data_IF_605858375020
#
_entry.id   IF_605858375020
#
_cell.length_a   1.000
_cell.length_b   1.000
_cell.length_c   1.000
_cell.angle_alpha   90.00
_cell.angle_beta   90.00
_cell.angle_gamma   90.00
#
_symmetry.space_group_name_H-M   'P 1'
#
loop_
_entity.id
_entity.type
_entity.pdbx_description
1 polymer ?
#
# COMPACT_ATOMS: atom_id res chain seq x y z
N UNK A 1 25.45 4.96 12.08
CA UNK A 1 25.22 3.43 12.18
C UNK A 1 24.20 3.58 10.37
N UNK A 2 24.10 1.80 10.29
CA UNK A 2 23.95 2.03 9.06
C UNK A 2 22.30 1.91 8.53
N UNK A 3 21.83 2.00 9.91
CA UNK A 3 20.14 2.05 9.92
C UNK A 3 19.62 2.35 11.31
N UNK A 4 18.52 3.23 10.95
CA UNK A 4 18.22 3.61 11.94
C UNK A 4 16.80 3.06 12.64
N UNK A 5 16.71 2.02 14.25
CA UNK A 5 16.24 1.15 14.51
C UNK A 5 14.68 1.13 14.71
N UNK A 6 13.35 0.69 14.55
CA UNK A 6 12.28 1.30 15.11
C UNK A 6 12.10 -0.23 15.70
N UNK A 7 11.58 0.53 16.99
CA UNK A 7 10.85 -0.59 18.35
C UNK A 7 9.55 -0.75 18.81
N UNK A 8 9.21 0.52 18.44
CA UNK A 8 8.35 1.33 19.48
C UNK A 8 7.95 2.82 18.44
N UNK A 9 6.37 3.10 18.94
CA UNK A 9 6.06 4.77 18.50
C UNK A 9 7.00 5.92 18.93
N UNK A 10 7.33 5.44 19.81
CA UNK A 10 8.58 6.64 19.64
C UNK A 10 9.61 6.65 18.85
N UNK A 11 10.17 5.49 18.63
CA UNK A 11 11.35 5.57 17.22
C UNK A 11 11.12 5.69 16.47
N UNK A 12 9.87 5.52 15.82
CA UNK A 12 8.80 6.00 15.19
C UNK A 12 8.73 7.42 14.56
N UNK A 13 7.85 8.45 15.50
CA UNK A 13 8.50 9.58 15.49
C UNK A 13 9.35 10.25 15.80
N UNK A 14 10.71 9.86 16.17
CA UNK A 14 11.68 10.41 15.76
C UNK A 14 12.14 10.07 14.39
N UNK A 15 12.34 8.85 13.97
CA UNK A 15 12.75 8.77 12.74
C UNK A 15 11.51 9.45 11.64
N UNK A 16 10.25 9.93 11.62
CA UNK A 16 9.80 10.88 11.15
C UNK A 16 10.47 12.59 11.18
N UNK A 17 10.61 12.84 12.87
CA UNK A 17 11.34 14.00 12.65
C UNK A 17 12.91 14.10 11.86
N UNK A 18 13.55 13.11 11.96
CA UNK A 18 14.80 13.06 10.95
C UNK A 18 14.54 13.29 9.66
N UNK A 19 13.60 12.64 9.16
CA UNK A 19 13.46 12.52 7.77
C UNK A 19 12.76 14.12 7.33
N UNK A 20 11.68 14.63 8.42
CA UNK A 20 11.47 16.24 7.94
C UNK A 20 12.26 16.98 7.93
N UNK A 21 13.60 16.42 9.35
CA UNK A 21 14.25 17.93 8.82
C UNK A 21 15.40 17.77 7.99
N UNK A 22 15.27 17.14 6.99
CA UNK A 22 16.14 16.87 5.87
C UNK A 22 17.07 15.78 5.70
N UNK A 23 17.15 14.81 6.56
CA UNK A 23 18.11 13.66 6.53
C UNK A 23 16.75 12.39 6.00
N UNK A 24 16.72 12.95 4.70
CA UNK A 24 15.63 12.23 3.59
C UNK A 24 15.86 10.89 3.35
N UNK A 25 16.91 10.26 2.78
CA UNK A 25 17.61 9.21 2.81
C UNK A 25 18.27 8.41 4.06
N UNK A 26 17.69 8.80 5.54
CA UNK A 26 17.69 7.46 5.85
C UNK A 26 17.65 6.13 5.97
N UNK A 27 18.32 5.31 6.15
CA UNK A 27 18.05 3.58 5.88
C UNK A 27 17.17 3.69 7.86
N UNK A 28 16.18 3.13 7.52
CA UNK A 28 15.25 2.15 8.72
C UNK A 28 15.12 0.92 8.56
N UNK A 29 14.68 0.60 10.18
CA UNK A 29 14.39 -1.16 9.94
C UNK A 29 13.26 -1.26 11.26
N UNK A 30 12.57 -1.94 11.34
CA UNK A 30 11.64 -1.94 12.07
C UNK A 30 12.47 -3.32 13.02
N UNK A 31 12.34 -3.60 13.99
CA UNK A 31 12.49 -4.48 15.08
C UNK A 31 11.42 -5.33 16.06
N UNK A 32 10.40 -4.66 15.89
CA UNK A 32 9.04 -5.10 16.51
C UNK A 32 7.76 -4.59 15.72
N UNK A 33 6.75 -5.37 15.93
CA UNK A 33 5.45 -4.47 15.71
C UNK A 33 5.44 -3.09 16.17
N UNK A 34 5.07 -2.29 15.48
CA UNK A 34 4.59 -1.05 16.19
C UNK A 34 3.27 -0.33 15.89
N UNK A 35 2.48 0.24 16.89
CA UNK A 35 1.02 0.50 16.84
C UNK A 35 1.46 2.67 17.42
N UNK A 36 1.30 2.78 16.13
CA UNK A 36 1.26 4.58 16.51
C UNK A 36 0.23 4.93 16.70
N UNK A 37 -1.52 4.60 17.33
CA UNK A 37 -2.34 4.54 17.69
C UNK A 37 -3.49 5.39 16.53
N UNK A 38 -4.24 6.52 17.54
CA UNK A 38 -4.73 7.73 16.69
C UNK A 38 -4.22 8.77 16.45
N UNK A 39 -3.02 9.06 16.77
CA UNK A 39 -1.90 10.44 16.19
C UNK A 39 -1.54 10.26 14.80
N UNK A 40 -1.90 11.33 13.99
CA UNK A 40 -1.33 11.16 12.20
C UNK A 40 0.14 11.17 12.74
N UNK A 41 1.42 10.43 12.49
CA UNK A 41 2.56 10.51 11.88
C UNK A 41 3.24 10.13 11.10
N UNK A 42 2.90 10.82 10.06
CA UNK A 42 3.25 9.94 8.40
C UNK A 42 4.59 10.74 8.44
N UNK A 43 5.61 10.12 7.90
CA UNK A 43 6.84 10.05 7.29
C UNK A 43 7.06 10.82 5.92
N UNK A 44 7.78 11.67 5.80
CA UNK A 44 7.32 12.38 4.34
C UNK A 44 8.90 13.48 4.16
N UNK A 45 7.89 14.11 3.55
CA UNK A 45 9.10 15.04 2.55
C UNK A 45 10.17 14.94 2.13
N UNK A 46 9.75 13.99 1.14
CA UNK A 46 10.34 12.96 -0.11
C UNK A 46 11.34 12.11 0.97
N UNK A 47 10.92 11.22 1.37
CA UNK A 47 11.55 10.55 2.10
C UNK A 47 12.29 9.00 1.02
N UNK A 48 13.67 9.27 1.01
CA UNK A 48 14.39 8.57 -0.52
C UNK A 48 15.57 7.19 0.04
N UNK A 49 15.40 6.57 1.65
CA UNK A 49 15.89 6.23 2.12
C UNK A 49 15.39 4.64 1.49
N UNK A 50 15.84 3.17 2.78
CA UNK A 50 15.80 2.14 2.61
C UNK A 50 14.60 1.59 3.55
N UNK A 51 13.72 1.56 3.79
CA UNK A 51 13.08 1.17 5.17
C UNK A 51 12.40 -0.09 4.88
N UNK A 52 12.72 -1.14 5.78
CA UNK A 52 13.06 -2.53 5.98
C UNK A 52 11.93 -3.13 7.35
N UNK A 53 10.22 -3.76 7.03
CA UNK A 53 9.50 -3.89 8.20
C UNK A 53 10.15 -5.24 8.42
N UNK A 54 11.31 -5.97 8.12
CA UNK A 54 11.77 -7.59 8.39
C UNK A 54 10.12 -7.97 8.72
N UNK A 55 9.18 -7.93 8.19
CA UNK A 55 7.94 -8.87 8.35
C UNK A 55 7.00 -8.10 9.19
N UNK A 56 7.67 -7.30 10.40
CA UNK A 56 6.59 -6.69 11.45
C UNK A 56 5.53 -5.34 10.82
N UNK A 57 4.81 -5.55 11.57
CA UNK A 57 3.30 -4.83 11.56
C UNK A 57 3.60 -3.56 12.02
N UNK A 58 3.08 -2.71 10.68
CA UNK A 58 2.58 -0.97 11.16
C UNK A 58 1.64 -0.57 11.62
N UNK A 59 0.91 -0.01 12.51
CA UNK A 59 -0.94 -0.45 13.33
C UNK A 59 -1.28 0.97 13.56
N UNK A 60 -2.12 1.40 12.52
CA UNK A 60 -2.47 2.41 12.70
C UNK A 60 -4.12 2.79 12.71
N UNK A 61 -4.57 4.13 13.26
CA UNK A 61 -5.70 4.19 13.46
C UNK A 61 -6.63 5.65 12.94
N UNK A 62 -6.30 6.06 12.32
CA UNK A 62 -6.22 7.53 11.67
C UNK A 62 -7.50 8.08 11.35
N UNK A 63 -7.82 9.20 11.83
CA UNK A 63 -9.21 9.64 11.74
C UNK A 63 -8.74 11.21 11.68
N UNK A 64 -9.47 11.87 10.31
CA UNK A 64 -9.14 13.26 10.29
C UNK A 64 -9.56 14.06 9.05
N UNK A 65 -10.55 15.38 9.09
CA UNK A 65 -10.94 16.05 8.33
C UNK A 65 -10.46 16.52 6.82
N UNK A 66 -9.35 16.90 7.02
CA UNK A 66 -8.02 17.10 5.54
C UNK A 66 -7.53 16.17 4.05
N UNK A 67 -8.16 14.65 4.88
CA UNK A 67 -7.35 13.49 3.60
C UNK A 67 -5.65 13.43 3.69
N UNK A 68 -5.49 13.52 2.52
CA UNK A 68 -3.83 13.45 2.36
C UNK A 68 -3.00 12.03 3.18
N UNK A 69 -3.64 10.93 3.70
CA UNK A 69 -3.61 10.37 4.38
C UNK A 69 -2.51 8.84 4.22
N UNK A 70 -1.47 8.57 4.51
CA UNK A 70 -0.62 7.21 4.56
C UNK A 70 0.03 7.36 5.36
N UNK A 71 0.90 6.04 5.75
CA UNK A 71 1.96 5.55 6.48
C UNK A 71 3.71 7.24 6.06
N UNK A 72 3.38 6.78 4.31
CA UNK A 72 4.80 7.66 4.20
C UNK A 72 3.56 8.13 2.67
N UNK A 73 4.07 10.00 3.53
CA UNK A 73 3.48 10.83 3.06
C UNK A 73 4.01 11.26 1.37
N UNK A 74 5.56 11.38 1.43
CA UNK A 74 5.79 11.56 0.39
C UNK A 74 7.07 10.97 0.35
N UNK A 75 7.36 10.11 -0.63
CA UNK A 75 8.64 9.28 -1.54
C UNK A 75 9.38 9.59 -2.18
N UNK A 76 10.68 9.61 -2.54
CA UNK A 76 11.63 10.00 -3.75
C UNK A 76 12.34 8.82 -4.08
N UNK A 77 12.40 7.73 -4.65
CA UNK A 77 13.47 7.44 -4.92
C UNK A 77 13.25 6.21 -4.22
N UNK A 78 12.65 5.84 -3.07
CA UNK A 78 12.75 4.92 -1.86
C UNK A 78 12.80 3.50 -1.97
N UNK A 79 13.15 2.73 -1.06
CA UNK A 79 12.87 1.39 -0.74
C UNK A 79 12.27 0.74 0.02
N UNK A 80 10.97 -0.02 0.02
CA UNK A 80 10.21 0.05 0.65
C UNK A 80 10.38 -1.56 1.09
N UNK A 81 10.36 -2.01 1.73
CA UNK A 81 10.35 -3.84 1.68
C UNK A 81 10.00 -4.43 3.30
N UNK A 82 8.96 -5.37 3.28
CA UNK A 82 8.83 -6.36 4.20
C UNK A 82 7.87 -5.99 5.26
N UNK A 83 7.05 -4.89 4.96
CA UNK A 83 6.07 -4.15 5.69
C UNK A 83 5.07 -4.43 5.81
N UNK A 84 4.08 -4.91 6.60
CA UNK A 84 2.80 -4.98 6.81
C UNK A 84 2.03 -3.60 7.63
N UNK A 85 1.11 -3.38 7.17
CA UNK A 85 0.35 -2.00 7.51
C UNK A 85 -0.58 -2.06 7.78
N UNK A 86 -1.48 -2.32 8.87
CA UNK A 86 -2.63 -2.92 9.71
C UNK A 86 -3.38 -1.62 9.89
N UNK A 87 -4.63 -1.48 10.15
CA UNK A 87 -5.72 -0.71 11.39
C UNK A 87 -6.84 -0.29 10.01
N UNK A 88 -6.82 1.20 10.19
CA UNK A 88 -7.82 1.88 9.79
C UNK A 88 -7.73 3.10 9.56
N UNK A 89 -7.94 4.00 8.15
CA UNK A 89 -8.22 5.37 7.99
C UNK A 89 -9.36 5.75 7.66
N UNK A 90 -10.01 6.94 8.51
CA UNK A 90 -11.20 7.43 8.47
C UNK A 90 -10.92 8.77 7.48
N UNK A 91 -11.91 9.31 6.77
CA UNK A 91 -11.66 10.66 6.63
C UNK A 91 -13.25 11.50 6.06
N UNK A 92 -13.18 12.63 6.12
CA UNK A 92 -14.25 12.66 5.36
C UNK A 92 -14.19 13.94 3.85
N UNK A 93 -12.59 13.17 3.66
CA UNK A 93 -11.81 14.00 2.76
C UNK A 93 -11.56 12.79 1.34
N UNK A 94 -10.82 12.80 0.74
CA UNK A 94 -9.58 11.95 -0.25
C UNK A 94 -8.36 12.15 -0.32
N UNK A 95 -7.88 11.17 -0.94
CA UNK A 95 -6.81 10.99 -1.52
C UNK A 95 -5.79 10.26 -0.14
N UNK A 96 -6.57 8.81 0.06
CA UNK A 96 -6.09 8.07 1.27
C UNK A 96 -5.15 6.83 0.37
N UNK A 97 -4.50 6.29 1.38
CA UNK A 97 -3.69 5.02 0.77
C UNK A 97 -3.09 4.66 2.10
N UNK A 98 -3.10 2.90 1.87
CA UNK A 98 -2.59 2.38 3.00
C UNK A 98 -1.07 2.03 3.12
N UNK A 99 0.00 2.76 2.35
CA UNK A 99 1.48 2.52 2.25
C UNK A 99 2.07 4.52 2.00
N UNK A 100 1.61 4.52 1.02
CA UNK A 100 2.34 5.77 0.28
C UNK A 100 1.32 6.67 -0.47
N UNK A 101 1.43 7.70 0.20
CA UNK A 101 0.56 8.90 -0.43
C UNK A 101 0.76 9.27 -2.24
N UNK A 102 2.38 9.84 -1.91
CA UNK A 102 2.68 10.19 -3.66
C UNK A 102 4.04 9.69 -3.35
N UNK A 103 4.39 9.28 -4.48
CA UNK A 103 5.80 8.51 -4.97
C UNK A 103 6.20 9.52 -6.26
N UNK A 104 7.63 9.56 -6.30
CA UNK A 104 8.25 10.19 -6.70
C UNK A 104 9.59 9.86 -7.23
N UNK A 105 10.65 9.50 -8.34
CA UNK A 105 11.80 9.05 -8.75
C UNK A 105 11.41 7.68 -9.07
N UNK A 106 12.19 6.89 -8.41
CA UNK A 106 12.34 5.49 -8.75
C UNK A 106 12.38 4.99 -7.96
N UNK A 107 11.18 4.72 -6.87
CA UNK A 107 10.65 3.99 -6.15
C UNK A 107 10.43 1.90 -6.21
N UNK A 108 11.10 1.25 -5.09
CA UNK A 108 10.64 0.08 -5.06
C UNK A 108 9.87 -0.50 -3.86
N UNK A 109 8.74 -0.84 -4.03
CA UNK A 109 8.22 -1.92 -2.80
C UNK A 109 8.05 -2.98 -3.15
N UNK A 110 8.60 -3.82 -2.14
CA UNK A 110 8.54 -5.31 -2.16
C UNK A 110 8.27 -5.96 -1.01
N UNK A 111 7.26 -7.32 -1.16
CA UNK A 111 7.13 -7.82 0.02
C UNK A 111 6.60 -6.99 1.49
N UNK A 112 5.66 -6.12 0.60
CA UNK A 112 4.96 -5.62 1.78
C UNK A 112 3.45 -5.91 1.43
N UNK A 113 2.61 -5.78 2.79
CA UNK A 113 1.08 -5.93 2.83
C UNK A 113 0.23 -5.01 3.46
N UNK A 114 -0.59 -4.37 2.99
CA UNK A 114 -1.88 -3.38 3.37
C UNK A 114 -2.85 -4.23 3.73
N UNK A 115 -3.00 -3.78 4.74
CA UNK A 115 -4.46 -4.58 5.31
C UNK A 115 -4.82 -3.37 6.14
N UNK A 116 -5.03 -2.59 5.94
CA UNK A 116 -5.57 -1.21 6.00
C UNK A 116 -6.77 -0.67 5.50
N UNK A 117 -7.95 -1.02 6.26
CA UNK A 117 -9.13 -0.52 5.95
C UNK A 117 -9.35 1.25 5.87
N UNK A 118 -9.73 1.75 4.58
CA UNK A 118 -10.01 2.67 4.36
C UNK A 118 -11.61 3.46 3.89
N UNK A 119 -12.16 4.23 4.96
CA UNK A 119 -13.28 4.75 4.95
C UNK A 119 -13.39 5.95 4.73
N UNK A 120 -13.93 6.60 3.25
CA UNK A 120 -13.83 8.18 2.64
C UNK A 120 -15.60 7.92 3.15
N UNK A 121 -15.99 9.51 3.34
CA UNK A 121 -17.62 10.57 3.67
C UNK A 121 -17.28 11.35 3.13
N UNK A 122 -16.37 11.43 1.98
CA UNK A 122 -16.18 12.62 1.00
C UNK A 122 -17.35 12.59 0.03
N UNK A 123 -18.46 13.29 -0.60
CA UNK A 123 -19.15 13.62 -1.30
C UNK A 123 -19.36 14.49 -2.52
N UNK A 124 -17.98 15.27 -2.71
CA UNK A 124 -17.79 16.26 -3.92
C UNK A 124 -17.30 15.56 -4.84
N UNK A 125 -17.00 14.16 -4.59
CA UNK A 125 -16.19 13.65 -6.34
C UNK A 125 -16.10 12.21 -5.53
N UNK A 126 -15.31 11.69 -6.27
CA UNK A 126 -14.29 10.62 -5.71
C UNK A 126 -13.47 10.29 -4.74
N UNK A 127 -13.23 9.25 -3.70
CA UNK A 127 -12.43 9.72 -2.49
C UNK A 127 -11.04 9.47 -2.58
N UNK A 128 -10.71 8.58 -3.99
CA UNK A 128 -9.30 8.79 -4.51
C UNK A 128 -8.81 7.65 -3.53
N UNK A 129 -8.91 6.88 -2.80
CA UNK A 129 -8.64 5.64 -2.09
C UNK A 129 -7.86 5.07 -2.56
N UNK A 130 -6.56 4.10 -2.17
CA UNK A 130 -5.35 3.15 -2.37
C UNK A 130 -5.36 2.61 -2.11
N UNK A 131 -5.07 0.61 -2.44
CA UNK A 131 -4.50 0.14 -1.57
C UNK A 131 -3.22 -0.26 -1.54
N UNK A 132 -1.92 0.56 -1.92
CA UNK A 132 -1.13 1.06 -1.69
C UNK A 132 0.08 2.60 -2.03
N UNK A 133 -0.48 3.32 -3.48
CA UNK A 133 0.13 4.11 -3.56
C UNK A 133 -1.15 5.09 -4.01
N UNK A 134 -1.56 6.16 -3.46
CA UNK A 134 -2.38 7.37 -3.93
C UNK A 134 -1.97 7.65 -5.39
N UNK A 135 -0.84 8.05 -5.38
CA UNK A 135 -0.61 9.41 -6.91
C UNK A 135 1.04 8.73 -7.18
N UNK A 136 1.30 8.05 -8.36
CA UNK A 136 2.52 7.79 -9.03
C UNK A 136 2.81 9.14 -9.71
N UNK A 137 4.17 10.20 -9.46
CA UNK A 137 3.83 11.03 -10.28
C UNK A 137 4.52 11.28 -11.40
N UNK A 138 4.78 12.40 -12.02
CA UNK A 138 4.77 12.46 -13.47
C UNK A 138 6.86 11.81 -13.94
N UNK A 139 7.62 12.33 -12.79
CA UNK A 139 9.13 11.90 -12.44
C UNK A 139 9.31 10.61 -12.20
N UNK A 140 8.26 10.01 -11.84
CA UNK A 140 8.24 8.71 -10.60
C UNK A 140 8.03 7.19 -11.92
N UNK A 141 8.89 6.51 -11.61
CA UNK A 141 8.81 4.92 -11.72
C UNK A 141 8.64 3.93 -10.30
N UNK A 142 7.44 3.37 -10.39
CA UNK A 142 7.04 2.79 -8.82
C UNK A 142 7.14 1.19 -9.76
N UNK A 143 8.16 0.14 -8.85
CA UNK A 143 7.95 -1.09 -9.29
C UNK A 143 7.37 -1.97 -7.80
N UNK A 144 6.20 -2.26 -8.02
CA UNK A 144 6.19 -3.59 -6.80
C UNK A 144 6.51 -4.59 -7.11
N UNK A 145 6.52 -5.59 -6.06
CA UNK A 145 6.78 -7.00 -5.92
C UNK A 145 6.71 -7.68 -5.17
N UNK A 146 5.82 -8.87 -5.31
CA UNK A 146 4.96 -9.70 -4.41
C UNK A 146 4.26 -9.27 -3.23
N UNK A 147 3.83 -7.82 -3.42
CA UNK A 147 2.83 -7.49 -2.87
C UNK A 147 1.25 -7.68 -2.73
N UNK A 148 0.96 -7.67 -1.54
CA UNK A 148 -0.90 -7.80 -1.50
C UNK A 148 -1.44 -6.47 -0.64
N UNK A 149 -2.68 -6.30 -1.30
CA UNK A 149 -3.92 -5.54 -0.35
C UNK A 149 -4.77 -6.32 0.22
N UNK A 150 -4.82 -6.19 0.85
CA UNK A 150 -5.78 -7.28 1.76
C UNK A 150 -7.01 -6.32 2.73
N UNK A 151 -6.79 -5.18 2.83
CA UNK A 151 -7.90 -4.40 3.55
C UNK A 151 -8.98 -4.11 2.88
N UNK A 152 -9.44 -3.35 3.46
CA UNK A 152 -11.05 -2.37 2.62
C UNK A 152 -10.92 -1.52 2.48
N UNK A 153 -11.50 -1.21 1.00
CA UNK A 153 -11.97 0.39 0.44
C UNK A 153 -13.23 0.69 0.57
N UNK A 154 -14.02 1.45 0.83
CA UNK A 154 -15.45 1.70 1.36
C UNK A 154 -15.81 3.48 0.81
N UNK A 155 -16.27 3.53 0.25
CA UNK A 155 -16.88 5.06 0.36
C UNK A 155 -18.27 5.18 0.77
N UNK A 156 -18.80 6.14 1.53
CA UNK A 156 -20.12 5.77 2.29
C UNK A 156 -21.04 6.59 1.05
N UNK A 157 -21.01 7.76 0.62
CA UNK A 157 -21.34 8.20 -0.81
C UNK A 157 -21.26 7.80 -2.24
N UNK A 158 -22.59 8.05 -2.73
CA UNK A 158 -22.60 7.37 -4.24
C UNK A 158 -21.23 8.02 -5.15
N UNK A 159 -20.97 9.37 -5.00
CA UNK A 159 -20.15 10.00 -5.48
C UNK A 159 -18.41 9.89 -5.22
N UNK A 160 -18.12 9.51 -3.85
CA UNK A 160 -17.20 8.87 -2.96
C UNK A 160 -16.47 7.66 -4.02
N UNK A 161 -17.53 6.59 -4.42
CA UNK A 161 -17.28 5.49 -4.85
C UNK A 161 -16.90 4.89 -6.17
N UNK A 162 -16.65 6.47 -6.92
CA UNK A 162 -15.69 6.50 -7.79
C UNK A 162 -14.32 6.56 -7.41
N UNK A 163 -13.43 6.68 -8.50
CA UNK A 163 -11.86 7.05 -8.73
C UNK A 163 -11.11 6.19 -7.33
N UNK A 164 -11.57 4.39 -6.91
CA UNK A 164 -10.47 4.36 -6.53
C UNK A 164 -9.49 3.04 -6.90
N UNK A 165 -8.42 2.86 -6.21
CA UNK A 165 -7.22 2.22 -7.02
C UNK A 165 -6.80 0.88 -5.64
N UNK A 166 -7.57 -0.46 -6.34
CA UNK A 166 -6.74 -1.75 -5.54
C UNK A 166 -5.46 -1.53 -5.07
N UNK A 167 -4.61 -1.01 -6.30
CA UNK A 167 -3.39 -1.09 -5.33
C UNK A 167 -2.44 0.66 -5.91
N UNK A 168 -2.80 1.36 -6.89
CA UNK A 168 -2.48 2.72 -7.25
C UNK A 168 -3.78 3.08 -7.76
N UNK A 169 -4.25 4.32 -7.09
CA UNK A 169 -5.26 5.37 -7.85
C UNK A 169 -4.72 6.01 -9.05
N UNK A 170 -3.63 7.27 -8.74
CA UNK A 170 -3.43 8.02 -10.00
C UNK A 170 -2.12 7.53 -10.31
N UNK A 171 -1.90 8.06 -11.43
CA UNK A 171 -1.05 7.50 -12.61
C UNK A 171 -0.39 8.90 -13.25
N UNK A 172 0.54 9.60 -13.10
CA UNK A 172 1.56 10.50 -14.12
C UNK A 172 2.27 9.73 -14.77
N UNK A 173 3.25 8.97 -13.62
CA UNK A 173 4.95 8.61 -14.46
C UNK A 173 3.82 7.12 -14.80
N UNK A 174 4.86 6.31 -14.45
CA UNK A 174 4.88 4.62 -14.56
C UNK A 174 4.82 3.62 -13.34
N UNK A 175 4.39 2.50 -13.84
CA UNK A 175 4.37 1.63 -12.65
C UNK A 175 4.59 0.43 -13.03
N UNK A 176 5.28 -0.69 -12.50
CA UNK A 176 5.19 -2.26 -13.12
C UNK A 176 4.71 -2.95 -11.02
N UNK A 177 3.87 -3.87 -11.80
CA UNK A 177 3.64 -4.80 -10.74
C UNK A 177 3.83 -6.11 -11.35
N UNK A 178 4.29 -6.78 -10.29
CA UNK A 178 5.27 -8.36 -10.54
C UNK A 178 4.95 -9.24 -9.08
N UNK A 179 4.00 -10.09 -9.59
CA UNK A 179 3.79 -11.09 -8.63
C UNK A 179 2.68 -10.58 -7.58
N UNK A 180 1.69 -9.68 -7.85
CA UNK A 180 0.98 -9.19 -6.94
C UNK A 180 -0.55 -9.36 -6.72
N UNK A 181 -1.26 -9.39 -5.25
CA UNK A 181 -2.43 -9.90 -5.20
C UNK A 181 -3.27 -8.84 -4.65
N UNK A 182 -4.20 -8.34 -5.64
CA UNK A 182 -5.56 -8.04 -4.73
C UNK A 182 -6.73 -8.73 -4.11
N UNK A 183 -6.35 -8.72 -2.65
CA UNK A 183 -7.64 -9.56 -2.03
C UNK A 183 -8.72 -8.69 -1.46
N UNK A 184 -8.47 -7.69 -1.23
CA UNK A 184 -9.28 -6.65 -0.34
C UNK A 184 -10.63 -6.54 -0.94
N UNK A 185 -11.77 -6.30 -0.06
CA UNK A 185 -12.83 -5.67 -0.63
C UNK A 185 -13.25 -4.50 -0.70
N UNK A 186 -14.25 -4.17 -1.65
CA UNK A 186 -14.92 -2.90 -1.87
C UNK A 186 -15.76 -2.14 -2.31
N UNK A 187 -16.18 -1.33 -2.51
CA UNK A 187 -17.24 -0.95 -2.92
C UNK A 187 -17.30 0.31 -4.18
N UNK A 188 -16.03 0.23 -4.83
CA UNK A 188 -15.61 1.33 -6.09
C UNK A 188 -16.48 1.03 -7.41
N UNK A 189 -16.91 2.03 -7.93
CA UNK A 189 -18.02 1.76 -8.91
C UNK A 189 -16.80 2.31 -10.59
N UNK A 190 -17.38 3.35 -11.19
CA UNK A 190 -17.11 4.35 -11.84
C UNK A 190 -15.26 4.39 -11.87
N UNK A 191 -14.81 4.50 -12.92
CA UNK A 191 -12.90 5.39 -12.82
C UNK A 191 -12.31 4.38 -12.26
N UNK A 192 -12.55 3.30 -11.08
CA UNK A 192 -11.63 2.26 -10.11
C UNK A 192 -11.42 1.45 -10.90
N UNK A 193 -9.93 1.32 -9.93
CA UNK A 193 -9.32 -0.14 -10.96
C UNK A 193 -8.61 -1.22 -9.72
N UNK A 194 -8.84 -2.34 -10.47
CA UNK A 194 -8.07 -3.40 -9.31
C UNK A 194 -6.62 -3.33 -9.14
N UNK A 195 -5.93 -2.96 -9.97
CA UNK A 195 -4.48 -2.85 -9.78
C UNK A 195 -4.02 -0.99 -9.87
N UNK A 196 -3.76 -0.63 -10.90
CA UNK A 196 -3.41 0.73 -11.55
C UNK A 196 -4.57 1.48 -12.64
N UNK A 197 -4.24 2.49 -13.10
CA UNK A 197 -4.62 3.15 -14.31
C UNK A 197 -3.72 2.30 -15.99
N UNK A 198 -4.32 2.35 -16.94
CA UNK A 198 -3.74 1.73 -17.64
C UNK A 198 -2.52 2.12 -18.69
N UNK A 199 -2.54 3.24 -18.41
CA UNK A 199 -1.70 4.36 -19.72
C UNK A 199 -0.30 4.06 -18.25
N UNK A 200 0.50 3.88 -18.24
CA UNK A 200 1.60 3.73 -17.83
C UNK A 200 2.19 2.63 -17.01
N UNK A 201 1.09 1.86 -16.37
CA UNK A 201 1.30 0.38 -15.93
C UNK A 201 1.65 -0.92 -16.74
N UNK A 202 2.48 -1.57 -15.64
CA UNK A 202 2.41 -2.93 -16.66
C UNK A 202 2.41 -4.01 -15.85
N UNK A 203 0.99 -5.42 -15.57
CA UNK A 203 1.54 -5.96 -14.74
C UNK A 203 1.66 -7.43 -15.06
N UNK A 204 2.66 -8.42 -14.77
CA UNK A 204 2.81 -9.09 -14.37
C UNK A 204 2.65 -10.52 -13.36
N UNK A 205 2.01 -11.18 -13.79
CA UNK A 205 1.84 -12.35 -12.89
C UNK A 205 1.09 -12.05 -11.44
N UNK A 206 -0.44 -10.64 -11.98
CA UNK A 206 -1.17 -10.64 -11.10
C UNK A 206 -2.16 -10.80 -11.27
N UNK A 207 -3.10 -11.03 -9.72
CA UNK A 207 -3.97 -11.98 -9.91
C UNK A 207 -4.96 -11.39 -8.45
N UNK A 208 -6.11 -10.93 -8.79
CA UNK A 208 -7.09 -10.81 -7.85
C UNK A 208 -8.43 -11.44 -7.26
N UNK A 209 -9.42 -11.32 -6.32
CA UNK A 209 -10.27 -12.17 -5.88
C UNK A 209 -11.34 -11.56 -5.68
N UNK A 210 -11.12 -10.25 -5.31
CA UNK A 210 -12.65 -8.97 -5.51
C UNK A 210 -12.19 -8.14 -6.88
N UNK A 211 -12.61 -7.60 -7.59
CA UNK A 211 -12.40 -6.51 -8.89
C UNK A 211 -12.96 -5.23 -7.90
N UNK A 212 -12.02 -4.39 -8.52
CA UNK A 212 -12.12 -2.78 -7.60
C UNK A 212 -12.41 -1.73 -9.03
N UNK A 213 -13.51 -1.94 -9.63
CA UNK A 213 -14.33 -1.27 -10.84
C UNK A 213 -13.76 -2.41 -11.84
N UNK A 214 -12.76 -1.42 -12.45
CA UNK A 214 -12.15 -2.57 -13.78
C UNK A 214 -11.52 -3.22 -13.37
N UNK A 215 -11.80 -5.00 -14.20
CA UNK A 215 -10.67 -6.30 -13.51
C UNK A 215 -9.32 -6.15 -14.29
N UNK A 216 -8.24 -6.48 -13.84
CA UNK A 216 -6.82 -6.28 -14.38
C UNK A 216 -6.43 -7.45 -13.60
N UNK A 217 -5.59 -8.01 -14.58
CA UNK A 217 -4.71 -9.27 -14.21
C UNK A 217 -5.56 -10.54 -13.86
N UNK A 218 -5.63 -11.60 -13.39
CA UNK A 218 -6.43 -13.09 -13.26
C UNK A 218 -7.02 -13.08 -12.21
N UNK A 219 -8.50 -13.31 -12.38
CA UNK A 219 -9.11 -13.62 -11.00
C UNK A 219 -8.93 -14.98 -10.71
N UNK A 220 -9.02 -14.98 -9.37
CA UNK A 220 -8.76 -16.32 -8.55
C UNK A 220 -10.20 -16.23 -7.45
N UNK A 221 -9.74 -17.38 -6.56
CA UNK A 221 -11.15 -17.71 -5.70
C UNK A 221 -10.29 -18.06 -4.61
N UNK A 222 -12.14 -17.66 -3.80
CA UNK A 222 -11.61 -18.38 -1.91
C UNK A 222 -10.61 -19.46 -1.66
N UNK A 223 -11.27 -20.59 -2.63
CA UNK A 223 -10.75 -22.15 -2.54
C UNK A 223 -9.40 -22.08 -3.55
N UNK A 224 -8.77 -21.42 -4.41
CA UNK A 224 -7.84 -21.42 -5.14
C UNK A 224 -6.57 -20.29 -3.78
N UNK A 225 -7.24 -19.69 -3.46
CA UNK A 225 -6.52 -18.80 -1.87
C UNK A 225 -5.95 -19.82 -0.98
N UNK A 226 -7.01 -20.91 -0.65
CA UNK A 226 -6.95 -21.60 0.31
C UNK A 226 -6.32 -23.21 -0.10
N UNK A 227 -6.31 -23.26 -1.53
CA UNK A 227 -5.44 -24.74 -1.70
C UNK A 227 -3.75 -24.16 -1.53
N UNK A 228 -3.25 -23.18 -1.83
CA UNK A 228 -1.91 -22.87 -2.30
C UNK A 228 -1.96 -22.52 -3.40
N UNK A 229 -2.76 -23.30 -3.97
CA UNK A 229 -2.20 -22.68 -5.95
C UNK A 229 -2.07 -21.27 -6.35
N UNK A 230 -2.87 -20.46 -5.46
CA UNK A 230 -2.35 -18.92 -6.11
C UNK A 230 -1.14 -18.62 -5.35
N UNK A 231 -0.32 -19.40 -3.82
CA UNK A 231 0.49 -19.01 -3.91
C UNK A 231 2.07 -19.25 -4.65
N UNK A 232 2.01 -20.39 -5.00
CA UNK A 232 2.52 -21.41 -6.13
C UNK A 232 2.60 -20.47 -7.46
N UNK A 233 1.50 -19.98 -7.89
CA UNK A 233 1.16 -18.85 -9.11
C UNK A 233 2.57 -17.35 -8.80
N UNK A 234 2.25 -17.07 -7.99
CA UNK A 234 3.00 -15.54 -7.00
C UNK A 234 4.35 -15.83 -6.98
N UNK A 235 4.78 -17.23 -6.65
CA UNK A 235 5.67 -17.76 -6.36
C UNK A 235 6.79 -18.08 -7.65
N UNK A 236 5.93 -17.96 -8.92
CA UNK A 236 6.29 -18.55 -10.15
C UNK A 236 7.43 -19.04 -10.57
N UNK A 237 7.40 -19.93 -9.56
CA UNK A 237 8.82 -21.08 -10.03
C UNK A 237 10.39 -20.84 -9.20
N UNK A 238 10.30 -19.30 -9.05
CA UNK A 238 11.53 -18.81 -8.00
C UNK A 238 11.96 -19.50 -6.71
N UNK A 239 13.19 -19.79 -6.71
CA UNK A 239 13.89 -19.98 -5.76
C UNK A 239 13.41 -19.53 -4.18
N UNK A 240 13.21 -19.92 -3.30
CA UNK A 240 12.79 -19.77 -1.67
C UNK A 240 11.24 -20.01 -1.59
N UNK A 241 11.01 -18.86 -0.73
CA UNK A 241 9.24 -19.15 0.00
C UNK A 241 9.07 -17.76 0.01
N UNK A 242 8.54 -17.24 -0.95
CA UNK A 242 8.60 -15.58 -0.14
C UNK A 242 6.48 -15.48 -0.24
N UNK A 243 5.76 -16.06 -1.11
CA UNK A 243 4.57 -16.61 -1.17
C UNK A 243 3.95 -17.71 -0.07
N UNK A 244 5.12 -18.26 0.50
CA UNK A 244 4.64 -19.34 1.07
C UNK A 244 3.24 -19.27 2.15
N UNK A 245 2.55 -20.61 1.91
CA UNK A 245 1.62 -20.50 2.66
C UNK A 245 1.15 -21.81 3.67
N UNK A 246 1.17 -21.69 5.10
CA UNK A 246 0.85 -22.95 5.50
C UNK A 246 -1.28 -23.64 5.87
N UNK A 247 -0.98 -24.44 4.96
CA UNK A 247 -2.54 -24.87 4.74
C UNK A 247 -2.75 -25.22 6.41
N UNK A 248 -3.93 -24.94 7.26
CA UNK A 248 -4.60 -25.11 8.39
C UNK A 248 -4.51 -23.96 8.87
N UNK A 249 -3.55 -23.38 9.18
CA UNK A 249 -3.42 -22.17 9.85
C UNK A 249 -3.50 -20.30 9.54
N UNK A 250 -4.03 -20.49 8.05
CA UNK A 250 -4.63 -19.72 7.44
C UNK A 250 -6.08 -19.21 6.75
N UNK A 251 -6.99 -19.45 7.42
CA UNK A 251 -8.71 -19.55 7.22
C UNK A 251 -8.65 -18.08 7.27
#
# INVERSE_FOLDING_TARGET
KDYYEIASKDNWIEFRSIVSDGQNAVDAKMTADVDLGSDIWQVGNHYAGTFDGQGHTLKINWNNTSGWLAPFYTVDGATIKNLRTEGEIKSSSHFLSGLVQSAYGNTTISGCVSAVNITSTYDNGGCDAAGMVECVRDNANVTFTDCLVKGKLNATTEKGKESMGGFVHLLYGKCTLNNCLYAGENNGTRWSRTFAPYSGSTLNNCYYLNACGDKQGTQVTKEQLKSGEVAYLLQNKRAGNFWGQELSKEN
#
